data_IF_568089982623
#
_entry.id   IF_568089982623
#
_cell.length_a   1.000
_cell.length_b   1.000
_cell.length_c   1.000
_cell.angle_alpha   90.00
_cell.angle_beta   90.00
_cell.angle_gamma   90.00
#
_symmetry.space_group_name_H-M   'P 1'
#
loop_
_entity.id
_entity.type
_entity.pdbx_description
1 polymer ?
#
# COMPACT_ATOMS: atom_id res chain seq x y z
N UNK A 1 18.87 -12.58 -4.97
CA UNK A 1 17.94 -11.29 -5.05
C UNK A 1 17.90 -10.75 -3.47
N UNK A 2 18.30 -9.81 -3.77
CA UNK A 2 17.87 -9.03 -2.15
C UNK A 2 16.54 -8.65 -2.25
N UNK A 3 15.96 -9.52 -1.16
CA UNK A 3 14.58 -9.13 -0.52
C UNK A 3 14.32 -7.99 0.10
N UNK A 4 13.48 -6.89 -0.62
CA UNK A 4 13.01 -6.09 -0.29
C UNK A 4 12.26 -5.43 0.78
N UNK A 5 10.82 -6.80 0.84
CA UNK A 5 9.89 -6.81 1.58
C UNK A 5 10.35 -7.15 3.07
N UNK A 6 11.48 -8.40 3.11
CA UNK A 6 11.57 -8.58 4.40
C UNK A 6 12.46 -7.91 5.56
N UNK A 7 12.14 -6.21 5.17
CA UNK A 7 12.96 -5.48 5.95
C UNK A 7 12.17 -4.97 7.34
N UNK A 8 10.86 -4.74 7.73
CA UNK A 8 10.14 -4.40 8.49
C UNK A 8 11.22 -4.78 9.97
N UNK A 9 12.06 -5.57 10.05
CA UNK A 9 12.91 -6.34 10.75
C UNK A 9 14.59 -5.96 10.85
N UNK A 10 14.47 -4.99 9.77
CA UNK A 10 15.86 -3.99 10.01
C UNK A 10 15.89 -2.68 9.67
N UNK A 11 16.17 -1.92 10.90
CA UNK A 11 16.13 -0.39 11.41
C UNK A 11 16.39 0.33 10.13
N UNK A 12 17.55 0.07 9.35
CA UNK A 12 17.83 1.39 8.19
C UNK A 12 17.09 0.73 6.68
N UNK A 13 16.08 -0.26 6.34
CA UNK A 13 15.69 0.48 4.93
C UNK A 13 14.12 0.71 5.11
N UNK A 14 14.00 2.16 4.09
CA UNK A 14 13.25 2.98 3.82
C UNK A 14 12.92 2.89 2.34
N UNK A 15 11.30 2.21 1.91
CA UNK A 15 10.74 2.02 0.86
C UNK A 15 11.01 3.20 0.40
N UNK A 16 11.73 4.07 -0.49
CA UNK A 16 11.46 5.41 -1.28
C UNK A 16 10.43 5.29 -2.84
N UNK A 17 9.64 4.22 -2.70
CA UNK A 17 8.64 4.33 -3.56
C UNK A 17 7.19 3.57 -2.74
N UNK A 18 6.49 4.48 -1.94
CA UNK A 18 5.28 4.48 -1.62
C UNK A 18 4.02 4.80 -1.96
N UNK A 19 3.09 3.99 -2.08
CA UNK A 19 1.98 4.01 -2.92
C UNK A 19 0.61 4.89 -2.43
N UNK A 20 1.49 5.99 -1.63
CA UNK A 20 0.41 7.05 -1.00
C UNK A 20 -0.82 7.89 -2.47
N UNK A 21 0.13 7.72 -3.49
CA UNK A 21 -0.19 8.68 -4.26
C UNK A 21 -1.37 7.43 -4.78
N UNK A 22 -0.70 6.35 -5.13
CA UNK A 22 -1.99 5.30 -5.80
C UNK A 22 -3.17 5.10 -5.08
N UNK A 23 -2.92 5.18 -3.92
CA UNK A 23 -4.07 4.79 -2.78
C UNK A 23 -5.56 5.96 -2.76
N UNK A 24 -4.68 7.14 -3.05
CA UNK A 24 -5.59 8.72 -3.91
C UNK A 24 -6.51 8.44 -4.51
N UNK A 25 -5.81 7.96 -5.90
CA UNK A 25 -6.20 7.66 -7.35
C UNK A 25 -7.00 6.08 -7.56
N UNK A 26 -6.14 5.53 -6.71
CA UNK A 26 -7.31 4.28 -6.58
C UNK A 26 -8.95 4.63 -5.85
N UNK A 27 -9.00 5.22 -5.01
CA UNK A 27 -9.94 5.49 -4.31
C UNK A 27 -11.11 6.66 -5.25
N UNK A 28 -10.48 8.02 -5.57
CA UNK A 28 -11.46 8.29 -6.56
C UNK A 28 -11.42 7.42 -7.54
N UNK A 29 -11.08 6.87 -8.30
CA UNK A 29 -11.45 5.89 -9.51
C UNK A 29 -12.49 4.95 -9.13
N UNK A 30 -12.40 4.44 -7.93
CA UNK A 30 -13.26 3.24 -7.33
C UNK A 30 -14.23 4.49 -7.77
N UNK A 31 -14.76 5.51 -6.42
CA UNK A 31 -15.93 6.41 -6.11
C UNK A 31 -16.51 7.06 -7.61
N UNK A 32 -15.49 7.41 -8.48
CA UNK A 32 -16.06 7.69 -10.09
C UNK A 32 -16.57 6.64 -11.00
N UNK A 33 -16.47 5.61 -10.70
CA UNK A 33 -17.13 3.99 -11.34
C UNK A 33 -18.27 3.70 -10.70
N UNK A 34 -18.50 4.54 -9.58
CA UNK A 34 -19.89 3.63 -8.45
C UNK A 34 -19.51 2.53 -8.00
N UNK A 35 -17.98 1.87 -8.10
CA UNK A 35 -17.79 0.85 -7.49
C UNK A 35 -18.13 0.72 -5.66
N UNK A 36 -17.99 -0.55 -5.16
CA UNK A 36 -18.15 -0.88 -3.87
C UNK A 36 -17.10 -0.95 -3.32
N UNK A 37 -16.12 -1.17 -4.12
CA UNK A 37 -14.83 -1.73 -3.65
C UNK A 37 -13.98 -0.50 -2.66
N UNK A 38 -13.32 -0.58 -1.00
CA UNK A 38 -12.84 0.27 -0.62
C UNK A 38 -11.13 0.34 -0.54
N UNK A 39 -10.47 1.44 -0.51
CA UNK A 39 -9.17 1.68 -0.49
C UNK A 39 -8.94 1.46 1.14
N UNK A 40 -7.86 0.36 1.02
CA UNK A 40 -7.09 0.55 2.59
C UNK A 40 -5.59 -0.06 2.47
N UNK A 41 -5.13 1.44 2.33
CA UNK A 41 -3.93 1.73 2.93
C UNK A 41 -2.95 0.72 3.69
N UNK A 42 -2.55 0.25 3.61
CA UNK A 42 -1.78 -1.00 4.38
C UNK A 42 -0.19 -1.41 4.11
N UNK A 43 0.52 -1.68 5.33
CA UNK A 43 1.99 -2.05 5.37
C UNK A 43 2.75 -0.80 5.89
N UNK A 44 2.07 0.09 6.62
CA UNK A 44 2.74 1.45 7.06
C UNK A 44 3.85 0.98 7.92
N UNK A 45 4.74 1.70 7.92
CA UNK A 45 5.86 2.12 8.87
C UNK A 45 6.23 2.98 9.96
N UNK A 46 5.26 3.99 10.14
CA UNK A 46 5.36 5.16 11.25
C UNK A 46 4.25 5.64 11.09
N UNK A 47 3.90 6.68 12.32
CA UNK A 47 2.38 7.70 12.69
C UNK A 47 2.89 8.71 11.45
N UNK A 48 3.47 9.06 11.05
CA UNK A 48 3.63 10.23 10.35
C UNK A 48 3.22 9.68 8.57
N UNK A 49 2.92 8.43 8.61
CA UNK A 49 2.21 7.74 7.29
C UNK A 49 1.00 7.71 7.32
N UNK A 50 1.15 7.29 8.66
CA UNK A 50 -0.50 7.25 8.74
C UNK A 50 -1.24 8.02 8.86
N UNK A 51 -0.79 9.24 9.37
CA UNK A 51 -1.31 10.63 9.47
C UNK A 51 -1.60 10.96 8.17
N UNK A 52 -0.49 11.24 7.34
CA UNK A 52 -0.35 11.66 5.90
C UNK A 52 -1.75 10.98 5.15
N UNK A 53 -2.24 10.05 5.61
CA UNK A 53 -2.97 8.67 4.65
C UNK A 53 -4.54 9.06 5.43
N UNK A 54 -4.40 9.65 6.60
CA UNK A 54 -6.29 10.42 6.87
C UNK A 54 -7.19 11.19 5.81
N UNK A 55 -8.19 10.12 5.75
CA UNK A 55 -9.13 10.67 4.47
C UNK A 55 -9.08 9.72 3.21
N UNK A 56 -8.22 8.55 3.66
CA UNK A 56 -8.47 7.15 3.02
C UNK A 56 -10.14 6.54 3.75
N UNK A 57 -10.92 5.75 2.72
CA UNK A 57 -11.90 4.95 3.37
C UNK A 57 -11.48 4.17 4.64
N UNK A 58 -10.63 3.38 4.62
CA UNK A 58 -9.82 2.67 5.98
C UNK A 58 -8.51 2.92 6.06
N UNK A 59 -7.73 2.48 7.35
CA UNK A 59 -6.39 2.69 7.22
C UNK A 59 -6.14 1.37 8.22
N UNK A 60 -5.18 0.24 7.46
CA UNK A 60 -5.00 -0.88 8.03
C UNK A 60 -3.62 -0.68 9.19
N UNK A 61 -3.09 -0.61 10.44
CA UNK A 61 -2.41 0.26 11.21
C UNK A 61 -1.93 -0.91 12.41
N UNK A 62 -0.54 -1.26 12.27
CA UNK A 62 -0.22 -2.37 13.26
C UNK A 62 -0.04 -2.07 14.29
N UNK A 63 -0.33 -2.60 15.41
CA UNK A 63 -0.29 -2.31 16.63
C UNK A 63 0.57 -1.29 17.74
N UNK A 64 1.49 -1.86 17.63
CA UNK A 64 2.92 -0.67 17.88
C UNK A 64 3.16 0.66 17.03
N UNK A 65 1.82 0.95 16.20
CA UNK A 65 1.74 2.31 15.42
C UNK A 65 0.68 2.50 15.97
N UNK A 66 -0.45 1.87 16.82
CA UNK A 66 -1.76 2.52 16.92
C UNK A 66 -1.33 2.94 18.28
N UNK A 67 -0.34 2.09 19.34
CA UNK A 67 -0.19 2.80 20.58
C UNK A 67 0.82 3.83 20.39
N UNK A 68 1.35 4.19 19.41
CA UNK A 68 2.43 5.25 18.84
C UNK A 68 1.25 6.34 18.93
N UNK A 69 0.21 6.12 18.43
CA UNK A 69 -0.94 7.20 17.91
C UNK A 69 -1.21 7.95 19.12
N UNK A 70 -1.85 6.74 19.78
CA UNK A 70 -2.40 7.03 21.28
C UNK A 70 -1.75 7.64 22.30
N UNK A 71 -0.51 7.93 22.22
CA UNK A 71 0.46 7.92 23.16
C UNK A 71 0.80 9.34 22.59
N UNK A 72 0.76 9.94 21.39
CA UNK A 72 1.05 11.34 20.61
C UNK A 72 0.09 12.26 20.95
N UNK A 73 0.16 13.72 21.90
CA UNK A 73 -0.91 14.41 21.68
C UNK A 73 -1.46 15.18 20.29
N UNK A 74 -3.11 15.12 20.29
CA UNK A 74 -3.11 15.82 19.05
C UNK A 74 -3.15 16.89 18.83
N UNK A 75 -2.81 17.79 19.98
CA UNK A 75 -2.88 18.90 19.62
C UNK A 75 -1.45 19.58 20.51
N UNK A 76 -0.59 19.84 20.29
CA UNK A 76 0.29 20.23 18.79
C UNK A 76 -0.05 19.00 17.99
N UNK A 77 -0.67 18.51 16.59
CA UNK A 77 0.29 17.72 15.96
C UNK A 77 1.30 18.27 15.01
N UNK A 78 2.59 18.10 14.59
CA UNK A 78 3.84 18.73 13.87
C UNK A 78 3.26 18.18 12.39
N UNK A 79 2.98 17.09 12.19
CA UNK A 79 2.86 16.82 10.59
C UNK A 79 1.80 17.48 10.04
N UNK A 80 1.91 15.96 8.61
CA UNK A 80 0.87 16.39 7.81
C UNK A 80 -0.27 15.51 8.18
N UNK A 81 -1.56 16.11 7.96
CA UNK A 81 -2.70 15.16 7.84
C UNK A 81 -2.99 15.18 6.88
N UNK A 82 -3.61 14.48 6.04
CA UNK A 82 -4.70 14.15 5.18
C UNK A 82 -3.62 14.60 3.75
N UNK A 83 -2.49 14.93 4.16
CA UNK A 83 -1.58 15.64 2.73
C UNK A 83 -1.91 14.95 1.40
N UNK A 84 -2.18 13.43 1.56
CA UNK A 84 -2.49 13.01 0.08
C UNK A 84 -3.63 13.04 -0.71
N UNK A 85 -4.59 13.42 0.46
CA UNK A 85 -6.10 13.35 -0.50
C UNK A 85 -6.44 14.50 -0.50
N UNK A 86 -5.62 15.81 0.35
CA UNK A 86 -5.93 17.13 0.55
C UNK A 86 -5.53 17.63 -0.85
N UNK A 87 -6.03 18.42 -1.48
CA UNK A 87 -5.57 19.86 -2.49
C UNK A 87 -5.41 18.64 -4.42
N UNK A 88 -5.62 17.79 -4.43
CA UNK A 88 -5.32 17.29 -5.65
C UNK A 88 -6.26 17.56 -6.67
N UNK A 89 -6.08 17.70 -7.54
CA UNK A 89 -7.36 18.23 -8.92
C UNK A 89 -7.98 17.08 -9.52
N UNK A 90 -8.99 16.91 -9.63
CA UNK A 90 -9.20 16.06 -10.36
C UNK A 90 -8.72 15.17 -11.62
N UNK A 91 -8.21 14.52 -11.21
CA UNK A 91 -7.28 13.03 -11.99
C UNK A 91 -8.55 13.04 -13.11
N UNK A 92 -8.64 12.45 -14.42
CA UNK A 92 -9.38 11.87 -15.31
C UNK A 92 -8.92 10.73 -15.06
N UNK A 93 -9.76 9.61 -14.22
CA UNK A 93 -9.62 8.26 -14.42
C UNK A 93 -9.25 7.76 -15.50
N UNK A 94 -8.80 6.83 -15.82
CA UNK A 94 -7.95 6.29 -16.81
C UNK A 94 -9.38 5.24 -17.48
N UNK A 95 -9.30 5.36 -18.88
CA UNK A 95 -9.74 4.20 -19.66
C UNK A 95 -9.29 3.08 -19.76
N UNK A 96 -9.40 1.89 -18.51
CA UNK A 96 -8.96 0.98 -18.21
C UNK A 96 -9.67 -0.55 -18.74
N UNK A 97 -10.54 -0.15 -20.20
CA UNK A 97 -11.42 -1.15 -21.05
C UNK A 97 -10.82 -2.08 -21.41
N UNK A 98 -9.91 -1.55 -22.11
CA UNK A 98 -8.70 -2.40 -22.97
C UNK A 98 -8.11 -3.96 -21.78
N UNK A 99 -8.11 -3.61 -20.51
CA UNK A 99 -7.21 -4.27 -19.67
C UNK A 99 -8.46 -5.53 -18.99
N UNK A 100 -9.35 -5.27 -18.64
CA UNK A 100 -9.92 -5.84 -17.94
C UNK A 100 -10.56 -7.01 -17.72
N UNK A 101 -10.53 -7.73 -19.07
CA UNK A 101 -10.71 -8.92 -19.41
C UNK A 101 -9.71 -9.22 -20.80
N UNK A 102 -8.40 -9.23 -20.89
CA UNK A 102 -7.76 -9.16 -20.80
C UNK A 102 -6.48 -9.45 -20.62
N UNK A 103 -6.21 -11.02 -20.66
CA UNK A 103 -5.12 -11.18 -19.68
C UNK A 103 -3.73 -10.84 -19.97
N UNK A 104 -3.52 -11.09 -21.32
CA UNK A 104 -2.35 -10.57 -21.88
C UNK A 104 -2.13 -8.95 -21.95
N UNK A 105 -3.23 -8.31 -22.25
CA UNK A 105 -3.07 -6.85 -21.64
C UNK A 105 -2.88 -6.72 -20.80
N UNK A 106 -3.14 -6.55 -19.34
CA UNK A 106 -3.20 -6.58 -18.38
C UNK A 106 -2.01 -7.12 -18.12
N UNK A 107 -1.38 -8.23 -18.78
CA UNK A 107 0.27 -8.57 -17.52
C UNK A 107 1.33 -7.97 -18.51
N UNK A 108 0.97 -7.65 -19.58
CA UNK A 108 2.05 -6.17 -19.97
C UNK A 108 1.90 -4.95 -19.80
N UNK A 109 0.73 -5.07 -19.19
CA UNK A 109 0.56 -3.11 -19.18
C UNK A 109 1.28 -2.99 -17.29
N UNK A 110 0.91 -4.22 -16.08
CA UNK A 110 1.71 -4.21 -14.73
C UNK A 110 3.05 -4.99 -14.64
N UNK A 111 3.62 -5.43 -15.56
CA UNK A 111 5.20 -5.53 -15.85
C UNK A 111 5.55 -4.46 -16.34
N UNK A 112 5.10 -3.74 -17.34
CA UNK A 112 5.86 -2.17 -17.33
C UNK A 112 6.14 -1.37 -16.52
N UNK A 113 4.67 -1.52 -15.80
CA UNK A 113 4.06 -0.45 -14.67
C UNK A 113 5.43 -0.24 -13.80
N UNK A 114 5.87 1.03 -13.21
CA UNK A 114 7.09 1.66 -13.12
C UNK A 114 8.25 1.18 -12.53
N UNK A 115 8.31 1.03 -14.10
CA UNK A 115 9.44 0.58 -14.68
C UNK A 115 9.85 -1.14 -14.51
N UNK A 116 8.95 -1.45 -14.20
CA UNK A 116 8.79 -3.42 -13.87
C UNK A 116 9.12 -3.10 -11.99
N UNK A 117 8.91 -2.27 -11.54
CA UNK A 117 9.12 -2.48 -9.90
C UNK A 117 7.88 -2.93 -9.60
N UNK A 118 6.77 -2.95 -9.88
CA UNK A 118 5.32 -3.47 -9.34
C UNK A 118 5.44 -5.24 -9.56
N UNK A 119 6.23 -5.58 -10.36
CA UNK A 119 6.18 -6.55 -10.77
C UNK A 119 7.02 -7.70 -9.42
N UNK A 120 8.59 -6.82 -9.68
CA UNK A 120 9.04 -7.29 -8.42
C UNK A 120 8.77 -7.30 -7.25
N UNK A 121 8.14 -6.19 -6.84
CA UNK A 121 7.49 -5.94 -5.32
C UNK A 121 6.43 -7.60 -5.20
N UNK A 122 5.50 -7.64 -6.50
CA UNK A 122 4.50 -8.41 -6.21
C UNK A 122 4.68 -9.79 -6.27
N UNK A 123 6.19 -10.30 -6.76
CA UNK A 123 7.03 -11.57 -6.77
C UNK A 123 7.40 -11.70 -5.44
N UNK A 124 8.49 -10.70 -4.68
CA UNK A 124 8.86 -10.98 -3.65
C UNK A 124 7.91 -10.80 -2.15
N UNK A 125 6.83 -9.99 -2.80
CA UNK A 125 5.68 -10.14 -1.54
C UNK A 125 4.74 -12.10 -1.19
N UNK A 126 4.42 -12.61 -2.85
CA UNK A 126 4.26 -13.89 -2.82
C UNK A 126 5.65 -14.99 -2.41
N UNK A 127 6.42 -14.67 -2.74
CA UNK A 127 7.26 -15.57 -2.08
C UNK A 127 7.80 -15.47 0.01
N UNK A 128 7.61 -14.47 0.08
CA UNK A 128 7.56 -14.58 1.61
C UNK A 128 6.63 -14.94 2.50
N UNK A 129 5.34 -14.56 1.50
CA UNK A 129 4.02 -15.25 2.24
C UNK A 129 4.10 -16.66 2.16
N UNK A 130 5.00 -17.15 1.15
CA UNK A 130 5.09 -18.69 0.85
C UNK A 130 6.20 -19.42 1.65
N UNK A 131 7.20 -18.65 1.64
CA UNK A 131 8.13 -19.09 3.09
C UNK A 131 7.70 -19.01 4.61
N UNK A 132 6.44 -18.36 4.55
CA UNK A 132 6.17 -18.20 6.03
C UNK A 132 5.24 -18.68 6.59
N UNK A 133 3.94 -19.23 5.08
CA UNK A 133 3.32 -20.76 5.56
C UNK A 133 3.97 -21.99 5.71
N UNK A 134 5.41 -21.93 4.82
CA UNK A 134 6.10 -23.84 4.97
C UNK A 134 6.56 -23.49 6.56
N UNK A 135 7.05 -22.23 7.21
CA UNK A 135 7.40 -21.96 8.37
C UNK A 135 6.24 -22.73 9.62
N UNK A 136 4.96 -21.71 9.37
CA UNK A 136 3.35 -22.30 10.03
C UNK A 136 3.51 -24.12 9.73
N UNK A 137 3.64 -24.68 8.55
CA UNK A 137 3.14 -25.63 8.56
C UNK A 137 4.16 -26.47 9.04
N UNK A 138 5.32 -26.22 9.46
CA UNK A 138 6.39 -26.99 9.93
C UNK A 138 6.22 -26.99 11.73
N UNK A 139 5.88 -26.36 11.69
CA UNK A 139 5.41 -26.24 13.31
C UNK A 139 4.20 -26.59 13.55
N UNK A 140 3.24 -26.81 12.85
CA UNK A 140 1.85 -27.35 12.88
C UNK A 140 1.81 -28.99 13.20
N UNK A 141 2.48 -29.21 12.03
CA UNK A 141 2.92 -30.45 11.82
C UNK A 141 3.89 -31.25 13.10
N UNK A 142 4.36 -30.50 13.89
CA UNK A 142 5.07 -31.15 15.40
C UNK A 142 4.34 -31.40 16.55
#
# INVERSE_FOLDING_TARGET
>A
MRNKLTRGWKSSYVDQHKAFDFCCSAQRYYEKIGSKTQVLPASLTSIQEVMKLAGAHHITVAPHLLKKLAETPANPWEGETGSVFKDKAEEEAGDYSNILENESAWRLAFTRSQEGRAEVKIIQAINIFCDKQDGLEGLARQ
#
